data_IF_038734915285
#
_entry.id   IF_038734915285
#
_cell.length_a   1.000
_cell.length_b   1.000
_cell.length_c   1.000
_cell.angle_alpha   90.00
_cell.angle_beta   90.00
_cell.angle_gamma   90.00
#
_symmetry.space_group_name_H-M   'P 1'
#
loop_
_entity.id
_entity.type
_entity.pdbx_description
1 polymer ?
#
# COMPACT_ATOMS: atom_id res chain seq x y z
N UNK A 1 -35.78 -3.41 29.30
CA UNK A 1 -34.88 -2.85 29.10
C UNK A 1 -35.62 -1.82 28.20
N UNK A 2 -36.20 -0.62 28.30
CA UNK A 2 -36.78 0.03 27.34
C UNK A 2 -36.02 1.32 26.31
N UNK A 3 -36.44 1.06 25.32
CA UNK A 3 -35.81 1.75 24.45
C UNK A 3 -34.98 2.89 24.49
N UNK A 4 -34.35 3.26 24.99
CA UNK A 4 -33.32 4.58 25.03
C UNK A 4 -33.31 4.90 23.60
N UNK A 5 -33.58 6.05 23.23
CA UNK A 5 -33.39 7.04 22.30
C UNK A 5 -31.98 6.60 21.77
N UNK A 6 -31.66 6.52 20.20
CA UNK A 6 -30.16 6.77 20.01
C UNK A 6 -29.26 7.49 20.55
N UNK A 7 -28.57 7.86 21.03
CA UNK A 7 -27.72 8.84 22.11
C UNK A 7 -26.96 10.42 20.66
N UNK A 8 -26.87 9.80 19.53
CA UNK A 8 -26.71 11.05 19.01
C UNK A 8 -26.92 11.02 17.24
N UNK A 9 -28.63 10.97 17.36
CA UNK A 9 -29.39 10.81 16.38
C UNK A 9 -29.17 10.24 15.24
N UNK A 10 -28.06 9.14 15.20
CA UNK A 10 -28.30 7.37 14.54
C UNK A 10 -29.34 7.23 14.84
N UNK A 11 -29.56 5.63 13.63
CA UNK A 11 -30.39 5.09 13.42
C UNK A 11 -30.65 4.05 14.81
N UNK A 12 -32.01 3.41 14.66
CA UNK A 12 -32.14 2.53 15.70
C UNK A 12 -31.79 1.00 15.48
N UNK A 13 -31.37 0.17 16.70
CA UNK A 13 -31.55 -1.33 16.29
C UNK A 13 -31.96 -1.69 15.73
N UNK A 14 -33.12 -1.51 15.20
CA UNK A 14 -34.12 -2.07 14.58
C UNK A 14 -34.07 -1.92 12.93
N UNK A 15 -33.92 -0.33 12.98
CA UNK A 15 -33.58 0.27 11.60
C UNK A 15 -32.13 -0.05 11.04
N UNK A 16 -31.09 -0.50 11.85
CA UNK A 16 -29.89 -1.12 11.29
C UNK A 16 -30.03 -2.06 11.36
N UNK A 17 -30.66 -3.44 11.75
CA UNK A 17 -30.80 -4.83 11.39
C UNK A 17 -31.71 -4.63 10.09
N UNK A 18 -32.76 -4.23 9.99
CA UNK A 18 -33.36 -4.07 8.43
C UNK A 18 -32.62 -3.59 7.31
N UNK A 19 -32.20 -2.72 7.55
CA UNK A 19 -31.43 -1.99 6.68
C UNK A 19 -30.07 -2.86 6.35
N UNK A 20 -29.39 -2.80 6.99
CA UNK A 20 -28.53 -4.06 7.06
C UNK A 20 -28.45 -5.53 6.48
N UNK A 21 -29.55 -5.61 6.49
CA UNK A 21 -30.05 -7.18 6.09
C UNK A 21 -30.68 -6.85 4.24
N UNK A 22 -30.93 -5.50 4.18
CA UNK A 22 -31.36 -5.41 2.45
C UNK A 22 -29.79 -5.06 1.84
N UNK A 23 -28.72 -4.43 2.37
CA UNK A 23 -27.42 -4.34 1.63
C UNK A 23 -26.74 -5.87 1.99
N UNK A 24 -26.88 -6.47 2.66
CA UNK A 24 -25.85 -8.16 2.97
C UNK A 24 -26.84 -9.22 2.41
N UNK A 25 -28.20 -8.79 1.73
CA UNK A 25 -28.91 -9.24 0.54
C UNK A 25 -28.47 -9.05 -0.61
N UNK A 26 -28.21 -7.30 -1.48
CA UNK A 26 -27.69 -7.04 -2.35
C UNK A 26 -26.78 -7.79 -2.64
N UNK A 27 -25.72 -7.58 -1.64
CA UNK A 27 -24.25 -8.04 -1.92
C UNK A 27 -24.07 -9.38 -2.09
N UNK A 28 -24.63 -10.08 -1.35
CA UNK A 28 -24.88 -11.21 -2.03
C UNK A 28 -25.44 -12.23 -3.28
N UNK A 29 -26.36 -11.07 -3.43
CA UNK A 29 -26.93 -11.38 -5.09
C UNK A 29 -25.79 -11.01 -6.27
N UNK A 30 -25.22 -9.67 -5.73
CA UNK A 30 -24.03 -9.21 -6.67
C UNK A 30 -22.99 -10.24 -7.11
N UNK A 31 -22.57 -10.76 -5.68
CA UNK A 31 -21.45 -11.80 -5.56
C UNK A 31 -21.81 -13.20 -6.62
N UNK A 32 -23.10 -13.18 -6.18
CA UNK A 32 -23.45 -14.69 -6.85
C UNK A 32 -23.44 -14.49 -8.66
N UNK A 33 -23.82 -13.35 -8.64
CA UNK A 33 -24.33 -13.08 -10.17
C UNK A 33 -23.67 -11.97 -11.14
N UNK A 34 -22.38 -11.85 -11.22
CA UNK A 34 -21.78 -10.25 -11.65
C UNK A 34 -21.48 -10.64 -12.60
N UNK A 35 -22.19 -11.42 -13.26
CA UNK A 35 -22.06 -11.60 -15.01
C UNK A 35 -23.57 -10.83 -15.13
N UNK A 36 -24.36 -10.27 -14.60
CA UNK A 36 -25.50 -9.46 -14.88
C UNK A 36 -24.81 -7.99 -14.93
N UNK A 37 -24.05 -7.52 -14.76
CA UNK A 37 -23.41 -6.19 -14.55
C UNK A 37 -22.67 -6.48 -15.90
N UNK A 38 -22.26 -5.08 -16.65
CA UNK A 38 -21.22 -4.52 -17.67
C UNK A 38 -20.33 -4.56 -16.97
N UNK A 39 -19.24 -5.43 -18.24
CA UNK A 39 -17.48 -5.22 -17.32
C UNK A 39 -16.70 -3.51 -17.11
N UNK A 40 -17.44 -2.97 -17.68
CA UNK A 40 -17.13 -1.36 -17.88
C UNK A 40 -18.76 -0.53 -18.33
N UNK A 41 -18.30 0.62 -17.74
CA UNK A 41 -19.63 1.62 -17.79
C UNK A 41 -19.44 2.23 -19.08
N UNK A 42 -20.33 2.58 -19.92
CA UNK A 42 -20.85 3.19 -20.87
C UNK A 42 -21.20 4.50 -20.69
N UNK A 43 -20.68 4.74 -19.53
CA UNK A 43 -21.13 6.50 -18.93
C UNK A 43 -20.21 7.57 -19.42
N UNK A 44 -20.31 8.38 -20.34
CA UNK A 44 -19.61 9.46 -21.19
C UNK A 44 -19.11 10.49 -19.60
N UNK A 45 -18.14 11.03 -19.80
CA UNK A 45 -17.74 12.39 -18.66
C UNK A 45 -18.56 13.25 -18.80
N UNK A 46 -19.43 13.42 -17.10
CA UNK A 46 -20.45 13.81 -16.84
C UNK A 46 -21.35 13.86 -16.52
N UNK A 47 -21.88 12.32 -17.46
CA UNK A 47 -23.38 11.69 -17.00
C UNK A 47 -23.76 11.18 -15.36
N UNK A 48 -22.53 10.72 -15.05
CA UNK A 48 -23.23 10.55 -13.38
C UNK A 48 -23.17 11.89 -12.75
N UNK A 49 -22.29 12.76 -12.56
CA UNK A 49 -22.27 13.97 -12.33
C UNK A 49 -23.63 14.92 -12.65
N UNK A 50 -24.28 14.60 -13.45
CA UNK A 50 -25.30 14.67 -14.44
C UNK A 50 -26.71 14.18 -13.98
N UNK A 51 -26.89 13.25 -13.47
CA UNK A 51 -27.63 12.12 -12.77
C UNK A 51 -28.14 12.45 -10.94
N UNK A 52 -26.87 13.57 -10.67
CA UNK A 52 -26.85 13.51 -9.03
C UNK A 52 -27.49 15.12 -8.74
N UNK A 53 -28.15 15.36 -7.81
CA UNK A 53 -28.51 16.62 -7.59
C UNK A 53 -27.53 17.55 -7.25
N UNK A 54 -27.80 19.00 -7.73
CA UNK A 54 -26.52 19.74 -8.17
C UNK A 54 -26.61 20.47 -6.55
N UNK A 55 -27.18 20.45 -5.58
CA UNK A 55 -27.34 20.76 -4.41
C UNK A 55 -26.71 19.94 -3.44
N UNK A 56 -26.79 20.19 -2.26
CA UNK A 56 -27.01 19.00 -0.98
C UNK A 56 -28.75 19.02 -0.60
N UNK A 57 -29.11 17.82 0.17
CA UNK A 57 -30.62 17.70 0.31
C UNK A 57 -30.84 18.23 1.63
N UNK A 58 -32.08 19.47 1.41
CA UNK A 58 -32.41 19.55 2.44
C UNK A 58 -32.76 19.12 3.91
N UNK A 59 -32.76 17.88 3.79
CA UNK A 59 -33.51 16.72 4.50
C UNK A 59 -33.19 15.29 4.18
N UNK A 60 -32.57 14.29 4.71
CA UNK A 60 -32.54 13.19 4.66
C UNK A 60 -33.52 12.25 4.07
N UNK A 61 -33.32 11.35 3.26
CA UNK A 61 -33.69 10.19 2.25
C UNK A 61 -33.87 9.26 2.85
N UNK A 62 -34.98 8.08 3.01
CA UNK A 62 -35.45 6.42 2.82
C UNK A 62 -33.53 5.89 2.51
N UNK A 63 -33.42 4.59 3.04
CA UNK A 63 -32.27 3.67 2.25
C UNK A 63 -32.78 3.33 1.39
N UNK A 64 -33.76 2.73 0.88
CA UNK A 64 -34.31 2.62 -0.09
C UNK A 64 -34.51 3.28 -1.33
N UNK A 65 -34.85 4.75 -1.25
CA UNK A 65 -34.73 5.72 -2.05
C UNK A 65 -33.01 5.58 -2.23
N UNK A 66 -31.93 5.82 -1.54
CA UNK A 66 -30.27 5.02 -1.80
C UNK A 66 -30.32 4.45 -2.88
N UNK A 67 -30.29 3.13 -1.89
CA UNK A 67 -30.09 1.85 -2.68
C UNK A 67 -30.41 2.29 -4.17
N UNK A 68 -32.26 2.11 -4.50
CA UNK A 68 -32.33 2.49 -6.01
C UNK A 68 -31.51 3.36 -6.45
N UNK A 69 -31.49 5.04 -5.80
CA UNK A 69 -30.79 5.89 -6.68
C UNK A 69 -29.01 5.50 -7.21
N UNK A 70 -28.73 4.18 -6.18
CA UNK A 70 -27.23 3.66 -5.94
C UNK A 70 -27.32 2.61 -7.41
N UNK A 71 -28.25 1.96 -7.54
CA UNK A 71 -28.42 0.54 -8.71
C UNK A 71 -28.99 1.80 -10.02
N UNK A 72 -29.66 2.40 -9.95
CA UNK A 72 -30.10 2.88 -11.04
C UNK A 72 -28.92 4.31 -11.80
N UNK A 73 -27.94 4.65 -11.01
CA UNK A 73 -26.99 6.48 -10.89
C UNK A 73 -25.58 5.11 -11.00
N UNK A 74 -25.38 4.99 -10.04
CA UNK A 74 -23.59 4.42 -9.40
C UNK A 74 -23.15 3.18 -9.91
N UNK A 75 -24.03 1.71 -10.13
CA UNK A 75 -23.44 0.84 -10.58
C UNK A 75 -23.61 1.15 -11.91
N UNK A 76 -23.81 1.63 -12.78
CA UNK A 76 -24.28 1.59 -14.56
C UNK A 76 -22.66 2.62 -14.49
N UNK A 77 -22.44 3.07 -13.88
CA UNK A 77 -21.06 3.88 -13.73
C UNK A 77 -20.03 3.32 -13.08
N UNK A 78 -19.44 1.99 -12.91
CA UNK A 78 -18.75 0.98 -12.22
C UNK A 78 -18.05 0.11 -13.15
N UNK A 79 -17.08 -0.03 -13.02
CA UNK A 79 -16.05 -1.22 -14.10
C UNK A 79 -16.00 -1.97 -12.88
N UNK A 80 -17.04 -3.08 -13.11
CA UNK A 80 -17.06 -4.74 -12.27
C UNK A 80 -15.64 -5.17 -12.56
N UNK A 81 -14.76 -4.71 -11.30
CA UNK A 81 -13.56 -5.92 -11.43
C UNK A 81 -13.08 -7.17 -10.85
N UNK A 82 -14.74 -7.23 -10.09
CA UNK A 82 -14.97 -8.90 -9.91
C UNK A 82 -15.84 -9.62 -11.18
N UNK A 83 -16.21 -8.94 -12.16
CA UNK A 83 -16.58 -9.63 -13.49
C UNK A 83 -15.72 -10.85 -13.83
N UNK A 84 -16.39 -12.37 -14.17
CA UNK A 84 -15.52 -13.29 -14.69
C UNK A 84 -15.17 -12.83 -16.25
N UNK A 85 -15.30 -11.83 -17.29
CA UNK A 85 -14.86 -11.47 -18.02
C UNK A 85 -13.77 -10.13 -18.27
N UNK A 86 -13.48 -9.69 -17.02
CA UNK A 86 -12.69 -8.85 -16.30
C UNK A 86 -11.23 -8.95 -16.74
N UNK A 87 -10.78 -8.48 -17.80
CA UNK A 87 -9.03 -8.63 -18.13
C UNK A 87 -8.22 -7.07 -18.40
N UNK A 88 -8.99 -6.44 -17.54
CA UNK A 88 -7.98 -5.13 -17.55
C UNK A 88 -7.13 -4.92 -15.99
N UNK A 89 -6.05 -4.19 -16.29
CA UNK A 89 -4.93 -4.52 -14.90
C UNK A 89 -4.92 -5.33 -14.05
N UNK A 90 -4.20 -5.17 -13.11
CA UNK A 90 -4.19 -6.60 -12.22
C UNK A 90 -5.99 -6.75 -11.59
N UNK A 91 -6.56 -7.64 -12.15
CA UNK A 91 -8.18 -7.96 -11.63
C UNK A 91 -7.57 -8.27 -9.33
N UNK A 92 -8.82 -7.62 -8.91
CA UNK A 92 -8.59 -7.77 -7.78
C UNK A 92 -10.19 -7.59 -7.44
N UNK A 93 -10.15 -9.03 -6.54
CA UNK A 93 -11.60 -9.34 -6.05
C UNK A 93 -11.43 -9.45 -4.05
N UNK A 94 -12.31 -8.95 -3.32
CA UNK A 94 -12.96 -9.48 -1.93
C UNK A 94 -12.90 -10.51 -2.01
N UNK A 95 -12.77 -11.13 -0.54
CA UNK A 95 -13.28 -12.23 0.03
C UNK A 95 -14.30 -11.50 1.08
N UNK A 96 -15.53 -12.61 1.09
CA UNK A 96 -16.47 -12.48 2.01
C UNK A 96 -15.58 -12.26 3.73
N UNK A 97 -14.98 -12.96 3.68
CA UNK A 97 -14.25 -12.78 5.14
C UNK A 97 -13.80 -11.47 5.52
N UNK A 98 -12.96 -11.01 4.64
CA UNK A 98 -12.66 -9.57 4.28
C UNK A 98 -13.39 -8.63 4.51
N UNK A 99 -14.82 -8.62 3.60
CA UNK A 99 -15.87 -7.71 3.70
C UNK A 99 -16.48 -7.47 4.95
N UNK A 100 -16.56 -8.90 5.14
CA UNK A 100 -17.15 -8.56 6.91
C UNK A 100 -16.35 -8.04 7.78
N UNK A 101 -14.83 -8.39 8.02
CA UNK A 101 -14.03 -7.80 8.47
C UNK A 101 -13.98 -6.17 8.58
N UNK A 102 -14.04 -6.07 7.19
CA UNK A 102 -14.67 -4.33 7.00
C UNK A 102 -15.44 -3.67 7.37
N UNK A 103 -16.76 -3.96 7.85
CA UNK A 103 -17.59 -4.06 8.79
C UNK A 103 -17.68 -4.11 9.80
N UNK A 104 -16.89 -4.75 10.39
CA UNK A 104 -16.53 -4.83 12.01
C UNK A 104 -15.55 -3.33 12.02
N UNK A 105 -14.76 -3.57 11.28
CA UNK A 105 -13.37 -2.23 10.98
C UNK A 105 -14.41 -0.59 10.99
N UNK A 106 -15.36 -0.69 10.26
CA UNK A 106 -15.97 0.17 10.34
C UNK A 106 -17.08 0.62 11.33
N UNK A 107 -17.46 -0.10 12.38
CA UNK A 107 -18.18 -0.17 13.76
C UNK A 107 -17.17 0.31 14.78
N UNK A 108 -16.43 -0.51 14.98
CA UNK A 108 -15.45 -0.46 16.03
C UNK A 108 -14.20 1.01 15.79
N UNK A 109 -14.50 2.11 14.72
CA UNK A 109 -13.78 2.67 14.21
C UNK A 109 -12.37 2.96 15.05
N UNK A 110 -11.80 2.19 14.72
CA UNK A 110 -10.66 2.21 15.71
C UNK A 110 -9.55 3.03 15.13
N UNK A 111 -8.46 4.21 15.82
CA UNK A 111 -7.09 4.43 14.84
C UNK A 111 -5.98 3.73 15.54
N UNK A 112 -5.76 2.80 14.68
CA UNK A 112 -4.55 1.88 14.70
C UNK A 112 -3.06 2.53 14.92
N UNK A 113 -3.38 3.87 15.46
CA UNK A 113 -1.95 4.88 15.62
C UNK A 113 -0.95 4.33 16.46
N UNK A 114 -1.48 4.43 18.10
CA UNK A 114 -0.80 3.79 19.00
C UNK A 114 -1.27 2.72 19.66
N UNK A 115 -0.39 1.96 20.51
CA UNK A 115 -0.97 0.85 21.37
C UNK A 115 -1.74 1.04 22.47
N UNK A 116 -1.53 2.44 22.56
CA UNK A 116 -2.50 2.71 24.29
C UNK A 116 -3.49 3.14 23.46
N UNK A 117 -4.10 3.65 22.51
CA UNK A 117 -5.16 3.53 21.71
C UNK A 117 -6.26 2.66 21.05
N UNK A 118 -5.11 1.47 21.15
CA UNK A 118 -5.85 0.08 20.56
C UNK A 118 -4.57 -0.75 20.98
N UNK A 119 -4.15 -1.75 21.91
CA UNK A 119 -3.60 -2.54 22.29
C UNK A 119 -3.51 -3.96 20.94
N UNK A 120 -4.83 -4.36 20.51
CA UNK A 120 -5.44 -5.02 20.42
C UNK A 120 -5.28 -4.82 18.59
N UNK A 121 -5.45 -3.81 18.26
CA UNK A 121 -5.36 -3.47 16.79
C UNK A 121 -3.58 -3.38 16.43
N UNK A 122 -2.61 -2.75 17.59
CA UNK A 122 -1.41 -2.72 17.58
C UNK A 122 -0.78 -4.41 17.41
N UNK A 123 -1.05 -5.27 18.08
CA UNK A 123 -0.44 -6.49 18.69
C UNK A 123 -1.08 -7.69 17.09
N UNK A 124 -2.47 -7.41 16.71
CA UNK A 124 -2.84 -8.19 15.43
C UNK A 124 -2.23 -7.32 14.31
N UNK A 125 -1.88 -6.58 14.35
CA UNK A 125 -0.88 -6.02 13.03
C UNK A 125 0.32 -6.95 13.39
N UNK A 126 1.14 -6.96 14.12
CA UNK A 126 2.05 -7.40 14.48
C UNK A 126 2.25 -8.74 13.97
N UNK A 127 0.93 -9.73 14.73
CA UNK A 127 0.72 -11.01 14.32
C UNK A 127 0.69 -11.55 12.68
N UNK A 128 -0.28 -10.64 12.27
CA UNK A 128 -0.66 -10.37 10.80
C UNK A 128 0.41 -10.31 9.91
N UNK A 129 0.94 -9.52 10.12
CA UNK A 129 2.28 -9.23 9.22
C UNK A 129 3.30 -10.54 9.43
N UNK A 130 3.32 -10.63 10.83
CA UNK A 130 4.62 -11.71 10.76
C UNK A 130 4.02 -13.33 10.37
N UNK A 131 3.16 -13.75 10.39
CA UNK A 131 2.39 -14.75 9.31
C UNK A 131 2.39 -14.83 7.90
N UNK A 132 2.13 -13.24 7.56
CA UNK A 132 2.72 -12.86 5.90
C UNK A 132 3.88 -13.23 5.33
N UNK A 133 4.49 -12.45 6.62
CA UNK A 133 6.05 -12.49 6.46
C UNK A 133 6.51 -14.75 6.50
N UNK A 134 6.09 -15.33 7.23
CA UNK A 134 6.33 -16.56 6.99
C UNK A 134 6.13 -16.85 5.82
N UNK A 135 4.55 -16.87 6.08
CA UNK A 135 4.40 -17.73 4.07
C UNK A 135 4.96 -17.10 3.25
N UNK A 136 5.41 -15.49 3.46
CA UNK A 136 6.29 -15.51 2.03
C UNK A 136 7.33 -16.05 2.39
N UNK A 137 8.07 -16.83 3.29
CA UNK A 137 9.08 -17.47 3.51
C UNK A 137 10.52 -16.22 4.27
N UNK A 138 10.04 -15.59 4.03
CA UNK A 138 10.96 -14.49 5.17
C UNK A 138 11.07 -14.82 6.31
N UNK A 139 12.43 -14.37 6.45
CA UNK A 139 13.74 -14.52 7.42
C UNK A 139 13.40 -13.85 9.00
N UNK A 140 13.88 -13.91 10.03
CA UNK A 140 12.74 -13.46 11.50
C UNK A 140 13.74 -11.35 11.16
N UNK A 141 14.72 -11.37 10.78
CA UNK A 141 14.87 -9.80 10.64
C UNK A 141 14.11 -8.86 9.88
N UNK A 142 12.76 -9.56 9.50
CA UNK A 142 11.90 -8.85 8.89
C UNK A 142 10.52 -7.98 9.65
N UNK A 143 10.59 -6.32 9.86
CA UNK A 143 9.45 -5.78 9.95
C UNK A 143 8.73 -5.31 9.32
N UNK A 144 7.14 -5.45 9.96
CA UNK A 144 6.21 -5.84 9.09
C UNK A 144 4.66 -4.73 9.59
N UNK A 145 4.46 -3.53 8.52
CA UNK A 145 3.89 -2.87 8.69
C UNK A 145 2.54 -2.39 7.63
N UNK A 146 1.53 -2.46 7.83
CA UNK A 146 0.06 -2.33 7.31
C UNK A 146 0.03 -0.70 6.68
N UNK A 147 0.23 -0.71 5.50
CA UNK A 147 -0.04 0.57 4.53
C UNK A 147 -1.38 0.54 3.51
N UNK A 148 -2.01 1.69 3.28
CA UNK A 148 -2.82 1.76 1.99
C UNK A 148 -2.50 1.36 0.94
N UNK A 149 -1.65 1.67 0.19
CA UNK A 149 -0.89 1.15 -1.23
C UNK A 149 0.17 0.98 -1.07
N UNK A 150 0.83 0.21 -2.53
CA UNK A 150 2.63 0.14 -2.61
C UNK A 150 3.18 1.75 -2.93
N UNK A 151 2.03 2.47 -3.27
CA UNK A 151 2.53 3.77 -3.42
C UNK A 151 3.43 4.44 -2.11
N UNK A 152 2.50 4.22 -1.54
CA UNK A 152 3.23 4.86 0.16
C UNK A 152 4.31 3.87 0.36
N UNK A 153 4.08 2.70 0.69
CA UNK A 153 5.46 1.93 0.58
C UNK A 153 6.84 2.10 0.08
N UNK A 154 6.56 2.35 -1.16
CA UNK A 154 7.59 3.01 -1.76
C UNK A 154 8.41 4.16 -1.71
N UNK A 155 7.09 4.95 -0.75
CA UNK A 155 7.96 6.53 -0.65
C UNK A 155 8.46 6.47 0.68
N UNK A 156 7.52 5.22 1.59
CA UNK A 156 8.73 4.92 3.17
C UNK A 156 9.97 4.17 2.66
N UNK A 157 9.88 3.42 1.60
CA UNK A 157 11.29 2.86 1.34
C UNK A 157 12.30 3.94 0.92
N UNK A 158 11.97 4.78 0.13
CA UNK A 158 12.86 6.04 -0.37
C UNK A 158 13.15 6.80 0.50
N UNK A 159 12.35 7.09 1.51
CA UNK A 159 12.60 8.27 3.00
C UNK A 159 13.91 7.57 3.58
N UNK A 160 13.69 6.12 3.93
CA UNK A 160 14.35 4.93 4.76
C UNK A 160 15.47 5.14 4.30
N UNK A 161 15.73 4.69 2.48
CA UNK A 161 16.81 4.85 1.88
C UNK A 161 17.90 6.65 2.03
N UNK A 162 16.68 7.43 2.38
CA UNK A 162 17.10 8.75 2.39
C UNK A 162 17.84 9.05 4.05
N UNK A 163 17.44 8.71 4.73
CA UNK A 163 17.65 8.69 5.92
C UNK A 163 18.41 7.74 6.53
N UNK A 164 18.75 6.35 5.67
CA UNK A 164 20.22 5.94 5.71
C UNK A 164 21.38 6.03 5.58
N UNK A 165 21.61 7.83 5.45
CA UNK A 165 22.38 8.78 5.02
C UNK A 165 22.75 9.61 5.64
N UNK A 166 22.21 9.71 7.43
CA UNK A 166 22.87 10.53 8.74
C UNK A 166 23.69 11.85 8.04
N UNK A 167 24.50 11.53 7.27
CA UNK A 167 25.67 12.79 7.18
C UNK A 167 24.68 13.74 6.17
N UNK A 168 24.04 13.16 5.48
CA UNK A 168 23.48 14.84 4.66
C UNK A 168 22.39 15.22 5.53
N UNK A 169 22.32 15.35 6.71
CA UNK A 169 21.28 15.67 7.45
C UNK A 169 19.91 16.26 6.54
N UNK A 170 19.37 15.76 6.29
CA UNK A 170 18.20 16.02 5.45
C UNK A 170 17.22 16.60 6.12
N UNK A 171 16.78 15.51 6.85
CA UNK A 171 15.96 15.70 7.48
C UNK A 171 15.49 16.50 8.58
N UNK A 172 16.76 17.65 8.98
CA UNK A 172 17.17 18.74 10.04
C UNK A 172 16.88 19.76 8.75
N UNK A 173 17.49 19.47 7.75
CA UNK A 173 18.41 20.86 7.66
C UNK A 173 17.27 20.79 5.53
N UNK A 174 16.38 20.00 5.46
CA UNK A 174 15.97 19.93 4.14
C UNK A 174 17.14 19.53 3.07
N UNK A 175 16.81 19.73 1.71
CA UNK A 175 17.55 19.67 0.20
C UNK A 175 17.69 20.80 -0.63
N UNK A 176 16.54 21.83 0.06
CA UNK A 176 16.60 23.15 -0.96
C UNK A 176 17.41 23.97 -0.84
N UNK A 177 18.14 24.43 -1.91
CA UNK A 177 18.97 25.59 -1.35
C UNK A 177 20.20 25.35 -0.73
N UNK A 178 20.37 23.94 -0.74
CA UNK A 178 21.54 22.99 -0.14
C UNK A 178 22.93 22.77 -1.18
N UNK A 179 23.78 23.50 -1.38
CA UNK A 179 25.21 23.56 -2.37
C UNK A 179 26.46 22.24 -2.00
N UNK A 180 25.56 21.48 -0.73
CA UNK A 180 26.81 20.77 -0.16
C UNK A 180 26.36 18.97 -0.19
N UNK A 181 25.27 18.92 -0.70
CA UNK A 181 24.41 17.63 -0.97
C UNK A 181 24.73 17.24 -2.30
N UNK A 182 25.13 16.40 -2.97
CA UNK A 182 25.55 15.45 -4.07
C UNK A 182 23.90 15.12 -4.69
N UNK A 183 23.75 15.12 -6.09
CA UNK A 183 22.14 14.66 -6.23
C UNK A 183 22.14 12.96 -6.22
N UNK A 184 21.01 12.97 -5.51
CA UNK A 184 20.35 11.88 -4.78
C UNK A 184 19.86 10.88 -6.15
N UNK A 185 20.71 9.57 -6.48
CA UNK A 185 20.15 8.94 -7.72
C UNK A 185 19.25 8.03 -7.43
N UNK A 186 17.82 7.68 -7.70
CA UNK A 186 17.31 6.12 -7.72
C UNK A 186 17.37 5.72 -8.74
N UNK A 187 17.25 4.34 -8.98
CA UNK A 187 17.77 3.48 -10.12
C UNK A 187 15.91 2.53 -10.15
N UNK A 188 15.65 2.47 -10.95
CA UNK A 188 14.76 1.58 -11.38
C UNK A 188 14.45 0.70 -12.75
N UNK A 189 14.20 -0.22 -13.07
CA UNK A 189 13.71 -0.43 -14.79
C UNK A 189 12.40 0.34 -15.29
N UNK A 190 13.30 0.67 -16.63
CA UNK A 190 11.71 1.18 -17.36
C UNK A 190 10.70 0.83 -17.29
N UNK A 191 10.10 -0.12 -16.70
CA UNK A 191 8.85 -0.93 -16.58
C UNK A 191 8.47 -1.03 -14.71
N UNK A 192 9.01 -0.20 -14.34
CA UNK A 192 8.70 0.00 -12.83
C UNK A 192 7.73 0.59 -12.83
N UNK A 193 6.93 0.63 -12.09
CA UNK A 193 5.70 1.00 -11.64
C UNK A 193 5.81 2.81 -11.10
N UNK A 194 4.80 3.65 -11.66
CA UNK A 194 5.16 5.38 -11.86
C UNK A 194 5.06 5.61 -9.67
N UNK A 195 5.09 4.64 -9.11
CA UNK A 195 4.95 4.98 -7.66
C UNK A 195 6.62 5.28 -7.20
N UNK A 196 7.37 4.37 -8.00
CA UNK A 196 8.99 5.22 -7.65
C UNK A 196 9.18 6.48 -8.70
N UNK A 197 8.52 6.70 -9.68
CA UNK A 197 8.53 8.69 -9.74
C UNK A 197 7.66 9.22 -8.68
N UNK A 198 6.70 9.07 -8.32
CA UNK A 198 5.73 9.69 -7.63
C UNK A 198 6.82 10.12 -6.44
N UNK A 199 7.42 8.90 -5.57
CA UNK A 199 8.13 8.77 -4.36
C UNK A 199 9.03 9.90 -4.47
N UNK A 200 10.08 9.89 -5.37
CA UNK A 200 10.86 10.95 -5.72
C UNK A 200 10.62 12.06 -5.77
N UNK A 201 9.37 12.30 -6.66
CA UNK A 201 8.65 14.05 -6.63
C UNK A 201 8.39 13.80 -4.88
N UNK A 202 7.30 13.26 -4.36
CA UNK A 202 7.41 13.71 -3.16
C UNK A 202 8.60 14.08 -1.89
N UNK A 203 9.51 13.12 -2.27
CA UNK A 203 10.54 13.63 -1.54
C UNK A 203 11.58 14.49 -1.89
N UNK A 204 11.03 15.18 -2.77
CA UNK A 204 12.12 16.28 -3.58
C UNK A 204 13.63 15.66 -4.24
N UNK A 205 13.78 14.31 -4.56
CA UNK A 205 15.02 13.92 -5.15
C UNK A 205 14.14 14.51 -6.68
N UNK A 206 13.26 14.87 -7.14
CA UNK A 206 13.39 15.23 -8.46
C UNK A 206 13.07 13.54 -9.50
N UNK A 207 12.71 13.88 -10.54
CA UNK A 207 12.04 12.52 -11.77
C UNK A 207 13.56 13.07 -12.61
N UNK A 208 14.22 13.96 -13.18
CA UNK A 208 15.98 13.72 -13.61
C UNK A 208 16.67 12.82 -12.96
N UNK A 209 16.58 12.51 -11.36
CA UNK A 209 17.19 11.83 -10.65
C UNK A 209 16.42 10.45 -10.53
N UNK A 210 15.65 9.68 -11.15
CA UNK A 210 14.94 8.41 -11.19
C UNK A 210 15.41 8.49 -12.72
N UNK A 211 17.05 6.91 -12.49
CA UNK A 211 17.40 6.50 -13.53
C UNK A 211 16.58 5.53 -14.13
N UNK A 212 16.43 5.45 -15.65
CA UNK A 212 15.64 4.32 -15.95
C UNK A 212 16.29 3.12 -16.96
N UNK A 213 16.38 2.20 -16.18
CA UNK A 213 17.72 0.80 -16.17
C UNK A 213 17.11 0.20 -17.69
N UNK A 214 17.60 0.14 -18.88
CA UNK A 214 17.09 -1.12 -19.45
C UNK A 214 16.97 -2.44 -19.49
N UNK A 215 16.39 -2.92 -20.19
CA UNK A 215 15.15 -4.35 -20.05
C UNK A 215 15.81 -5.11 -20.88
N UNK A 216 16.15 -6.52 -20.75
CA UNK A 216 15.98 -7.80 -21.44
C UNK A 216 15.36 -8.01 -22.37
N UNK A 217 14.97 -8.87 -23.07
CA UNK A 217 14.10 -9.27 -24.34
C UNK A 217 12.56 -9.80 -23.06
N UNK A 218 12.93 -10.17 -22.23
CA UNK A 218 11.95 -10.96 -21.19
C UNK A 218 11.16 -9.39 -20.21
N UNK A 219 11.69 -8.47 -20.93
CA UNK A 219 11.40 -6.85 -19.60
C UNK A 219 11.93 -6.95 -18.73
N UNK A 220 12.85 -7.75 -17.93
CA UNK A 220 13.61 -7.94 -16.71
C UNK A 220 14.61 -6.67 -16.56
N UNK A 221 15.02 -6.08 -15.38
CA UNK A 221 16.08 -4.97 -15.55
C UNK A 221 17.20 -5.96 -15.67
N UNK A 222 18.13 -5.14 -16.51
CA UNK A 222 19.66 -5.75 -16.96
C UNK A 222 20.63 -5.55 -15.75
N UNK A 223 21.37 -6.44 -14.90
CA UNK A 223 22.11 -6.23 -14.10
C UNK A 223 23.48 -5.18 -14.25
N UNK A 224 23.84 -5.83 -15.69
CA UNK A 224 24.95 -5.09 -16.44
C UNK A 224 24.45 -3.56 -16.35
N UNK A 225 23.78 -3.12 -16.87
CA UNK A 225 22.89 -1.80 -17.12
C UNK A 225 23.33 -0.92 -16.17
N UNK A 226 22.51 -1.76 -14.69
CA UNK A 226 22.84 -0.97 -13.80
C UNK A 226 23.91 -0.71 -13.18
N UNK A 227 24.67 -1.83 -12.92
CA UNK A 227 26.37 -1.65 -12.69
C UNK A 227 26.98 -0.52 -13.25
N UNK A 228 26.53 -0.11 -14.77
CA UNK A 228 26.88 0.50 -15.44
C UNK A 228 26.42 1.91 -15.04
N UNK A 229 25.19 2.29 -14.97
CA UNK A 229 24.73 3.64 -14.72
C UNK A 229 25.64 4.28 -13.08
N UNK A 230 25.47 3.00 -12.25
CA UNK A 230 25.85 3.62 -11.03
C UNK A 230 27.06 3.96 -11.00
N UNK A 231 28.16 3.18 -11.68
CA UNK A 231 29.30 3.54 -11.81
C UNK A 231 29.52 4.98 -12.48
N UNK A 232 28.84 5.41 -13.70
CA UNK A 232 28.93 6.48 -14.50
C UNK A 232 28.50 7.80 -13.57
N UNK A 233 27.25 7.35 -12.79
CA UNK A 233 26.98 8.36 -11.67
C UNK A 233 27.53 8.98 -10.51
N UNK A 234 28.75 7.46 -9.87
CA UNK A 234 29.42 7.81 -9.23
C UNK A 234 31.07 8.70 -9.70
N UNK A 235 31.08 8.49 -11.11
CA UNK A 235 32.60 9.33 -11.68
C UNK A 235 31.81 10.87 -11.64
N UNK A 236 30.66 10.81 -11.74
CA UNK A 236 30.27 12.43 -12.11
C UNK A 236 29.32 13.27 -10.53
N UNK A 237 30.07 12.51 -9.40
CA UNK A 237 29.81 13.19 -7.94
C UNK A 237 27.93 12.57 -7.64
N UNK A 238 27.09 12.26 -8.60
CA UNK A 238 26.19 12.06 -8.15
C UNK A 238 25.78 10.49 -7.16
N UNK A 239 25.56 10.90 -5.73
CA UNK A 239 24.85 9.96 -4.75
C UNK A 239 23.59 8.71 -5.29
N UNK A 240 24.33 7.53 -5.77
CA UNK A 240 23.49 6.51 -5.39
C UNK A 240 22.85 5.95 -4.22
N UNK A 241 21.94 5.86 -4.54
CA UNK A 241 20.72 6.14 -3.11
C UNK A 241 19.87 5.15 -2.83
N UNK A 242 19.29 4.46 -3.71
CA UNK A 242 18.20 3.17 -4.06
C UNK A 242 18.16 2.55 -5.21
N UNK A 243 18.06 1.46 -4.91
CA UNK A 243 17.49 0.72 -6.36
C UNK A 243 16.15 -0.12 -6.23
N UNK A 244 15.16 0.08 -7.16
CA UNK A 244 14.08 -0.54 -6.71
C UNK A 244 13.82 -1.75 -7.94
N UNK A 245 13.99 -2.83 -7.25
CA UNK A 245 13.71 -3.79 -8.17
C UNK A 245 12.25 -4.26 -7.78
N UNK A 246 11.33 -4.94 -9.04
CA UNK A 246 10.21 -5.36 -9.43
C UNK A 246 9.60 -6.53 -9.54
N UNK A 247 8.71 -7.37 -8.96
CA UNK A 247 8.42 -8.54 -8.80
C UNK A 247 7.00 -8.65 -9.24
N UNK A 248 6.82 -8.83 -10.82
CA UNK A 248 5.66 -8.86 -11.52
C UNK A 248 5.64 -7.27 -11.91
N UNK A 249 6.06 -6.96 -13.05
CA UNK A 249 6.05 -5.54 -13.99
C UNK A 249 4.45 -5.38 -14.23
N UNK A 250 3.82 -4.05 -14.24
CA UNK A 250 2.30 -3.79 -14.45
C UNK A 250 2.21 -4.14 -15.92
N UNK A 251 2.79 -4.05 -16.84
CA UNK A 251 2.47 -3.85 -18.10
C UNK A 251 2.47 -5.75 -18.44
N UNK A 252 4.03 -6.05 -17.65
CA UNK A 252 4.81 -7.32 -18.65
C UNK A 252 4.62 -8.42 -17.61
N UNK A 253 4.41 -8.15 -16.51
CA UNK A 253 4.67 -9.36 -15.06
C UNK A 253 5.97 -10.01 -14.83
N UNK A 254 6.74 -8.98 -15.68
CA UNK A 254 8.34 -9.35 -16.23
C UNK A 254 8.58 -9.58 -14.51
N UNK A 255 10.11 -10.12 -13.75
CA UNK A 255 10.68 -10.82 -12.57
C UNK A 255 11.92 -10.25 -12.81
N UNK A 256 12.65 -8.67 -11.74
CA UNK A 256 13.74 -8.40 -12.21
C UNK A 256 14.24 -9.67 -11.74
N UNK A 257 16.15 -10.16 -11.58
CA UNK A 257 16.79 -10.88 -11.22
C UNK A 257 17.63 -10.30 -9.99
N UNK A 258 16.48 -10.07 -8.92
CA UNK A 258 16.97 -9.77 -7.56
C UNK A 258 18.20 -10.27 -7.04
N UNK A 259 19.04 -11.58 -6.97
CA UNK A 259 19.72 -11.88 -6.39
C UNK A 259 20.62 -10.61 -7.34
N UNK A 260 20.85 -11.18 -8.67
CA UNK A 260 22.17 -9.97 -8.94
C UNK A 260 22.27 -8.74 -8.98
N UNK A 261 20.70 -8.04 -8.73
CA UNK A 261 20.72 -6.47 -8.37
C UNK A 261 21.30 -6.85 -7.06
N UNK A 262 20.78 -7.30 -6.22
CA UNK A 262 20.92 -7.25 -4.47
C UNK A 262 22.75 -7.78 -4.36
N UNK A 263 23.58 -7.87 -5.32
CA UNK A 263 24.54 -7.95 -5.46
C UNK A 263 25.27 -7.13 -5.64
N UNK A 264 25.01 -6.30 -6.77
CA UNK A 264 25.39 -5.19 -6.89
C UNK A 264 24.89 -3.90 -5.83
N UNK A 265 23.97 -3.82 -5.62
CA UNK A 265 23.55 -2.91 -4.70
C UNK A 265 24.10 -3.07 -3.22
N UNK A 266 24.33 -4.01 -2.20
CA UNK A 266 25.91 -4.49 -1.83
C UNK A 266 26.90 -3.69 -1.74
N UNK A 267 27.49 -4.44 -2.98
CA UNK A 267 28.68 -3.68 -3.18
C UNK A 267 28.75 -2.19 -3.48
N UNK A 268 28.05 -1.34 -3.86
CA UNK A 268 27.88 -0.12 -3.86
C UNK A 268 27.61 0.66 -2.66
N UNK A 269 26.96 -0.16 -1.43
CA UNK A 269 26.12 0.64 -0.49
C UNK A 269 24.99 1.31 -1.01
N UNK A 270 24.37 0.32 -1.97
CA UNK A 270 23.08 1.39 -2.50
C UNK A 270 21.76 0.59 -1.63
N UNK A 271 20.68 1.43 -0.92
CA UNK A 271 19.48 0.67 -0.66
C UNK A 271 18.40 -0.36 -1.73
N UNK A 272 18.48 -1.53 -1.36
CA UNK A 272 17.36 -1.76 -2.64
C UNK A 272 16.41 -2.47 -1.94
N UNK A 273 15.12 -1.45 -2.47
CA UNK A 273 13.46 -2.16 -2.57
C UNK A 273 13.58 -2.84 -3.42
N UNK A 274 12.37 -3.66 -3.26
CA UNK A 274 11.71 -4.63 -3.92
C UNK A 274 10.62 -4.76 -4.01
N UNK A 275 9.70 -4.34 -4.84
CA UNK A 275 8.42 -3.61 -5.24
C UNK A 275 7.72 -5.46 -5.87
N UNK A 276 7.42 -5.79 -4.87
CA UNK A 276 6.67 -7.39 -4.88
C UNK A 276 5.12 -7.19 -4.98
N UNK A 277 4.21 -6.04 -5.12
CA UNK A 277 2.84 -5.14 -4.87
C UNK A 277 2.14 -6.23 -5.60
N UNK A 278 2.47 -6.88 -6.75
CA UNK A 278 1.66 -8.13 -7.74
C UNK A 278 2.60 -9.19 -7.28
N UNK A 279 3.53 -9.56 -7.53
CA UNK A 279 4.06 -10.92 -8.09
C UNK A 279 4.93 -11.39 -6.48
N UNK A 280 5.10 -10.65 -5.51
CA UNK A 280 5.66 -11.25 -4.15
C UNK A 280 4.53 -12.49 -4.15
N UNK A 281 3.36 -12.09 -3.54
CA UNK A 281 2.33 -13.09 -2.56
C UNK A 281 2.78 -14.61 -3.93
N UNK A 282 3.12 -14.86 -4.82
CA UNK A 282 3.50 -15.95 -5.34
C UNK A 282 4.10 -16.78 -4.44
N UNK A 283 5.17 -16.47 -3.79
CA UNK A 283 6.20 -17.27 -2.96
C UNK A 283 4.84 -17.86 -1.87
N UNK A 284 3.93 -17.11 -1.58
CA UNK A 284 3.33 -18.34 -0.16
C UNK A 284 2.81 -19.49 -1.30
N UNK A 285 3.03 -19.72 -2.55
CA UNK A 285 2.86 -21.02 -2.85
C UNK A 285 4.15 -21.71 -3.01
N UNK A 286 4.10 -23.03 -2.57
CA UNK A 286 6.32 -23.48 -2.64
C UNK A 286 6.61 -23.67 -3.51
N UNK A 287 5.64 -23.96 -4.98
CA UNK A 287 6.39 -24.08 -6.39
C UNK A 287 6.92 -23.01 -6.94
N UNK A 288 6.26 -21.51 -6.29
CA UNK A 288 6.41 -20.41 -6.51
C UNK A 288 7.30 -19.50 -5.92
N UNK A 289 7.69 -19.85 -4.42
CA UNK A 289 8.47 -19.60 -3.64
C UNK A 289 10.13 -18.93 -4.21
N UNK A 290 10.60 -19.01 -5.45
CA UNK A 290 11.67 -18.98 -6.43
C UNK A 290 11.33 -17.37 -6.38
N UNK A 291 10.54 -16.95 -6.97
CA UNK A 291 10.41 -15.30 -7.66
C UNK A 291 10.69 -14.30 -5.84
N UNK A 292 10.93 -15.05 -4.97
CA UNK A 292 11.83 -14.11 -4.16
C UNK A 292 13.32 -14.52 -3.81
N UNK A 293 13.77 -15.57 -4.74
CA UNK A 293 15.33 -15.57 -4.70
C UNK A 293 15.87 -14.05 -4.44
N UNK A 294 16.71 -13.88 -3.79
CA UNK A 294 17.48 -12.78 -3.65
C UNK A 294 16.82 -11.67 -2.64
N UNK A 295 15.88 -11.93 -2.42
CA UNK A 295 14.77 -10.79 -1.75
C UNK A 295 15.74 -10.83 0.16
N UNK A 296 16.09 -11.71 0.19
CA UNK A 296 16.85 -12.06 1.98
C UNK A 296 18.12 -11.01 1.70
N UNK A 297 18.65 -10.15 0.68
CA UNK A 297 19.59 -9.56 0.84
C UNK A 297 19.20 -7.83 0.41
N UNK A 298 17.74 -7.63 0.55
CA UNK A 298 17.30 -6.03 -0.13
C UNK A 298 16.90 -5.65 1.45
N UNK A 299 16.77 -4.40 1.12
CA UNK A 299 16.63 -3.64 2.98
C UNK A 299 15.12 -3.80 2.87
N UNK A 300 14.36 -3.72 2.01
CA UNK A 300 13.16 -3.60 1.90
C UNK A 300 12.14 -4.12 0.99
N UNK A 301 10.97 -4.54 1.57
CA UNK A 301 9.95 -5.18 0.27
C UNK A 301 8.54 -4.70 0.50
N UNK A 302 7.57 -5.09 -0.74
CA UNK A 302 6.54 -4.53 -0.14
C UNK A 302 5.29 -5.41 -1.26
N UNK A 303 4.60 -5.91 -0.35
CA UNK A 303 3.71 -6.68 -1.42
C UNK A 303 1.80 -6.59 -1.09
N UNK A 304 0.94 -6.77 -1.76
CA UNK A 304 -0.16 -6.42 -1.70
C UNK A 304 -1.17 -7.10 -1.54
N UNK A 305 -1.56 -7.63 -0.08
CA UNK A 305 -2.34 -8.54 0.06
C UNK A 305 -4.05 -8.13 -0.89
N UNK A 306 -4.29 -6.84 -0.80
CA UNK A 306 -5.56 -6.40 -1.81
C UNK A 306 -5.49 -6.80 -3.17
N UNK A 307 -4.55 -7.02 -3.79
CA UNK A 307 -3.95 -7.81 -4.70
C UNK A 307 -4.12 -9.64 -4.80
N UNK A 308 -3.21 -9.67 -5.02
CA UNK A 308 -3.33 -11.57 -5.07
C UNK A 308 -3.71 -12.68 -3.48
N UNK A 309 -4.04 -11.72 -2.68
CA UNK A 309 -4.64 -12.34 -1.36
C UNK A 309 -5.99 -11.75 -1.22
N UNK A 310 -6.38 -11.28 -2.16
CA UNK A 310 -8.21 -11.27 -2.09
C UNK A 310 -8.56 -10.04 -0.84
N UNK A 311 -7.49 -9.82 -0.17
CA UNK A 311 -8.23 -9.01 1.06
C UNK A 311 -8.93 -7.46 0.32
N UNK A 312 -9.87 -7.07 0.72
CA UNK A 312 -10.66 -5.89 0.03
C UNK A 312 -9.43 -4.76 0.20
N UNK A 313 -9.70 -4.03 -0.73
CA UNK A 313 -9.05 -2.98 -1.21
C UNK A 313 -9.00 -1.96 0.48
N UNK A 314 -8.06 -1.17 0.99
CA UNK A 314 -6.83 -1.29 0.89
C UNK A 314 -6.54 -1.30 1.94
N UNK A 315 -5.05 -2.69 1.40
CA UNK A 315 -4.36 -3.55 2.23
C UNK A 315 -3.07 -3.62 1.65
N UNK A 316 -1.74 -3.11 2.36
CA UNK A 316 -0.56 -3.20 1.27
C UNK A 316 0.44 -3.87 2.75
N UNK A 317 1.26 -4.57 2.47
CA UNK A 317 1.68 -5.23 3.89
C UNK A 317 4.10 -4.25 3.35
N UNK A 318 4.26 -3.26 3.78
CA UNK A 318 5.41 -3.37 4.01
C UNK A 318 6.77 -3.92 5.19
N UNK A 319 7.55 -4.38 4.61
CA UNK A 319 8.75 -5.59 5.35
C UNK A 319 9.68 -4.36 5.03
N UNK A 320 10.52 -4.23 6.41
CA UNK A 320 11.81 -3.61 6.47
C UNK A 320 12.66 -4.47 7.09
N UNK A 321 14.09 -4.38 6.76
CA UNK A 321 15.08 -4.85 8.10
C UNK A 321 15.57 -3.69 9.18
N UNK A 322 15.43 -2.54 8.83
CA UNK A 322 15.83 -1.70 9.74
C UNK A 322 14.79 -0.58 10.38
N UNK A 323 13.82 -1.17 11.19
CA UNK A 323 12.53 -0.30 11.30
C UNK A 323 13.13 1.19 11.79
N UNK A 324 14.12 1.14 12.82
CA UNK A 324 14.49 2.37 13.59
C UNK A 324 14.82 3.34 12.59
N UNK A 325 15.45 3.04 11.28
CA UNK A 325 15.34 4.56 10.45
C UNK A 325 14.59 4.95 9.72
N UNK A 326 13.03 4.29 9.53
CA UNK A 326 11.51 4.41 9.22
C UNK A 326 11.31 5.17 11.13
N UNK A 327 11.70 5.22 11.79
CA UNK A 327 11.87 5.54 13.05
C UNK A 327 12.28 7.60 13.12
N UNK A 328 13.75 7.28 12.59
CA UNK A 328 14.06 8.02 12.47
C UNK A 328 13.52 9.34 11.56
N UNK A 329 13.31 8.48 10.58
CA UNK A 329 12.60 9.14 9.55
C UNK A 329 11.49 9.94 9.91
N UNK A 330 10.72 9.33 10.43
CA UNK A 330 9.24 10.05 11.39
C UNK A 330 8.65 10.58 12.23
N UNK A 331 9.10 9.65 12.72
CA UNK A 331 9.03 9.86 14.84
C UNK A 331 8.99 11.42 14.79
N UNK A 332 8.07 12.16 15.35
CA UNK A 332 7.74 13.48 16.02
C UNK A 332 6.89 13.41 16.89
N UNK A 333 6.98 12.50 18.32
CA UNK A 333 5.97 12.97 19.43
C UNK A 333 5.86 14.05 20.09
N UNK A 334 4.85 14.61 19.46
CA UNK A 334 4.50 15.57 20.82
C UNK A 334 3.82 15.56 22.16
N UNK A 335 4.02 16.34 22.92
CA UNK A 335 3.60 15.08 24.79
C UNK A 335 3.05 15.13 24.75
N UNK A 336 1.58 15.06 24.23
CA UNK A 336 0.48 14.52 24.27
C UNK A 336 0.29 13.05 23.78
N UNK A 337 1.46 12.49 22.98
CA UNK A 337 1.07 11.38 22.34
C UNK A 337 2.64 10.07 23.39
N UNK A 338 3.08 11.19 24.70
CA UNK A 338 3.80 10.49 25.07
C UNK A 338 3.46 9.55 25.96
N UNK A 339 3.40 8.44 25.93
CA UNK A 339 2.90 7.36 26.88
C UNK A 339 4.23 6.64 28.02
N UNK A 340 3.24 5.88 29.22
CA UNK A 340 4.62 5.08 29.59
C UNK A 340 5.39 3.73 29.00
N UNK A 341 4.85 3.57 28.40
CA UNK A 341 4.62 2.24 27.76
C UNK A 341 5.60 2.38 26.01
N UNK A 342 5.78 3.61 25.78
CA UNK A 342 6.58 4.02 24.64
C UNK A 342 7.43 3.46 24.27
N UNK A 343 8.36 3.01 25.03
CA UNK A 343 10.09 2.20 24.49
C UNK A 343 9.46 0.74 24.60
N UNK A 344 8.53 0.22 25.09
CA UNK A 344 8.51 -1.34 25.48
C UNK A 344 7.29 -1.62 24.23
N UNK A 345 6.78 -1.22 23.39
CA UNK A 345 5.36 -1.02 22.98
C UNK A 345 6.27 -0.69 20.94
N UNK A 346 5.04 -1.17 20.22
CA UNK A 346 5.23 -1.00 18.85
C UNK A 346 4.44 0.66 18.69
N UNK A 347 4.37 1.93 18.22
CA UNK A 347 3.87 2.60 17.85
C UNK A 347 3.61 3.04 16.61
N UNK A 348 2.74 2.27 15.72
CA UNK A 348 2.98 2.56 14.40
C UNK A 348 2.61 3.99 13.61
N UNK A 349 2.31 4.81 14.39
CA UNK A 349 2.31 6.27 13.67
C UNK A 349 3.65 7.07 13.65
N UNK A 350 5.11 6.17 14.52
CA UNK A 350 6.06 6.95 14.22
C UNK A 350 6.97 6.10 13.01
N UNK A 351 6.35 5.53 12.10
CA UNK A 351 7.11 4.37 10.99
C UNK A 351 6.41 5.09 9.55
N UNK A 352 5.44 6.06 9.47
CA UNK A 352 5.36 6.56 8.43
C UNK A 352 4.58 8.40 8.74
N UNK A 353 4.00 8.64 7.60
CA UNK A 353 3.83 9.92 7.31
C UNK A 353 2.54 10.44 8.16
N UNK A 354 1.28 8.75 8.06
CA UNK A 354 0.26 8.81 9.17
C UNK A 354 -0.11 8.72 10.11
N UNK A 355 -0.52 10.00 10.30
CA UNK A 355 -0.57 9.79 12.33
C UNK A 355 -1.97 8.54 12.89
N UNK A 356 -2.92 8.88 11.67
CA UNK A 356 -4.14 8.40 11.90
C UNK A 356 -3.96 7.47 10.98
N UNK A 357 -4.51 5.55 11.37
CA UNK A 357 -4.23 4.19 10.48
C UNK A 357 -5.68 3.55 11.08
N UNK A 358 -6.27 3.19 9.65
CA UNK A 358 -7.07 1.86 9.82
C UNK A 358 -6.72 0.67 10.21
N UNK A 359 -7.41 0.17 11.09
CA UNK A 359 -7.43 -1.26 11.60
C UNK A 359 -7.36 -2.38 10.28
N UNK A 360 -6.52 -2.21 9.43
CA UNK A 360 -6.44 -3.14 8.27
C UNK A 360 -6.22 -4.56 8.80
N UNK A 361 -5.52 -4.73 9.90
CA UNK A 361 -4.62 -6.18 10.02
C UNK A 361 -6.14 -7.40 10.37
N UNK A 362 -6.99 -6.16 10.65
CA UNK A 362 -8.71 -6.94 11.04
C UNK A 362 -9.27 -7.88 9.50
N UNK A 363 -8.82 -7.34 8.67
CA UNK A 363 -9.19 -7.99 7.26
C UNK A 363 -8.42 -8.80 6.50
N UNK A 364 -6.75 -8.76 6.83
CA UNK A 364 -5.30 -9.50 6.28
C UNK A 364 -6.00 -10.72 7.46
#
# INVERSE_FOLDING_TARGET
MENMPPISGDLSRDTLMSQGQAILDWIATYLEHPERFRVGSAAKPGDIRASLPAAPPEAGETLEAILEDFEQKIIPGITHWNHPTFFGYFATSSSVPGMLAELLIAALDVKAMLWKTSPAATELEQVATDWLRQMLGLGHGWFGITTDTASISSMLALAAARESRPELEIRARGMAGRTDLPRLRVYASEHAHSSVDKAALALGIGLDNVVKIDVDRAYRMRPRALADAIAADRANDFLPLACVATIGTTSTSSIDPVADISQICRNDGVWLHVDGAYGGTLAIVPEFRHVLDGVEAADSLVVNPHKWLFTPFDCSAFFIKRPDILKRAFSLVPEYLVTREQDDVVNYMDYGVQLGRRFRALKL
#
